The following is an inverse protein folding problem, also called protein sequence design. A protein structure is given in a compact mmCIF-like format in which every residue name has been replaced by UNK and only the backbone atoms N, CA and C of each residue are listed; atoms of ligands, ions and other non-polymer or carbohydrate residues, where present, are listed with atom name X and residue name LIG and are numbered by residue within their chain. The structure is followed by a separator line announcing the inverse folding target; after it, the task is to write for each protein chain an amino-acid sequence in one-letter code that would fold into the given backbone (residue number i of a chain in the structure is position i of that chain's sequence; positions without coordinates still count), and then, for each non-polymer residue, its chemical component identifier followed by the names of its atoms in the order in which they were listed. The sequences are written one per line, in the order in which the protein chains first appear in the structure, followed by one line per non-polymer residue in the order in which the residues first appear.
data_IF_710431177992
#
_entry.id   IF_710431177992
#
_cell.length_a   1.000
_cell.length_b   1.000
_cell.length_c   1.000
_cell.angle_alpha   90.00
_cell.angle_beta   90.00
_cell.angle_gamma   90.00
#
_symmetry.space_group_name_H-M   'P 1'
#
loop_
_entity.id
_entity.type
_entity.pdbx_description
1 polymer ?
#
# COMPACT_ATOMS: atom_id res chain seq x y z
N UNK A 1 7.43 -43.59 -16.06
CA UNK A 1 7.80 -43.51 -14.81
C UNK A 1 7.66 -41.91 -14.85
N UNK A 2 6.47 -41.47 -13.78
CA UNK A 2 6.21 -40.27 -13.25
C UNK A 2 4.57 -40.20 -13.83
N UNK A 3 3.76 -40.83 -13.23
CA UNK A 3 2.11 -40.94 -12.42
C UNK A 3 2.40 -40.26 -11.42
N UNK A 4 2.13 -39.22 -10.93
CA UNK A 4 2.04 -38.44 -10.01
C UNK A 4 2.21 -37.15 -10.14
N UNK A 5 0.99 -36.22 -10.12
CA UNK A 5 0.70 -34.91 -9.71
C UNK A 5 -0.45 -34.64 -10.33
N UNK A 6 -1.34 -34.58 -11.15
CA UNK A 6 -2.75 -34.03 -11.22
C UNK A 6 -3.62 -35.02 -9.83
N UNK A 7 -3.75 -36.19 -9.32
CA UNK A 7 -4.75 -36.39 -8.38
C UNK A 7 -4.93 -35.76 -6.98
N UNK A 8 -3.56 -35.14 -6.80
CA UNK A 8 -3.65 -34.54 -5.11
C UNK A 8 -4.42 -32.92 -5.51
N UNK A 9 -5.02 -32.32 -6.55
CA UNK A 9 -5.62 -31.48 -6.58
C UNK A 9 -7.30 -31.55 -6.78
N UNK A 10 -7.53 -32.70 -7.01
CA UNK A 10 -9.22 -33.07 -7.42
C UNK A 10 -9.69 -34.09 -5.84
N UNK A 11 -8.87 -34.52 -5.20
CA UNK A 11 -9.01 -35.13 -4.21
C UNK A 11 -9.17 -34.41 -2.70
N UNK A 12 -8.51 -33.05 -2.90
CA UNK A 12 -9.27 -32.06 -2.54
C UNK A 12 -10.31 -31.43 -2.14
N UNK A 13 -11.12 -31.85 -3.19
CA UNK A 13 -12.06 -31.22 -3.38
C UNK A 13 -13.35 -32.05 -2.96
N UNK A 14 -12.96 -33.20 -2.57
CA UNK A 14 -14.32 -34.19 -2.55
C UNK A 14 -14.50 -34.27 -0.98
N UNK A 15 -14.27 -33.39 -0.22
CA UNK A 15 -14.40 -33.66 1.60
C UNK A 15 -14.87 -32.67 1.56
N UNK A 16 -15.84 -31.95 1.80
CA UNK A 16 -16.77 -30.81 2.68
C UNK A 16 -17.95 -30.92 2.40
N UNK A 17 -18.78 -31.88 2.97
CA UNK A 17 -20.63 -31.86 2.80
C UNK A 17 -20.72 -30.49 2.69
N UNK A 18 -21.70 -30.28 1.51
CA UNK A 18 -22.54 -28.95 1.45
C UNK A 18 -22.29 -27.55 2.90
N UNK A 19 -21.83 -27.23 2.44
CA UNK A 19 -21.35 -25.59 3.08
C UNK A 19 -23.00 -25.20 2.96
N UNK A 20 -23.58 -24.85 4.05
CA UNK A 20 -24.87 -24.45 3.86
C UNK A 20 -25.09 -23.33 3.50
N UNK A 21 -25.97 -22.79 2.53
CA UNK A 21 -26.27 -21.91 1.80
C UNK A 21 -25.73 -20.58 2.56
N UNK A 22 -26.05 -20.33 3.55
CA UNK A 22 -25.57 -19.32 5.11
C UNK A 22 -24.14 -19.28 5.18
N UNK A 23 -23.32 -19.75 4.98
CA UNK A 23 -21.56 -19.76 4.54
C UNK A 23 -21.24 -19.39 3.35
N UNK A 24 -21.91 -19.91 1.82
CA UNK A 24 -21.43 -19.12 1.03
C UNK A 24 -22.12 -17.73 0.77
N UNK A 25 -23.21 -17.39 1.08
CA UNK A 25 -23.72 -16.03 1.62
C UNK A 25 -22.84 -15.19 2.34
N UNK A 26 -22.42 -15.43 3.67
CA UNK A 26 -21.16 -14.78 4.43
C UNK A 26 -20.18 -14.72 3.65
N UNK A 27 -18.91 -15.53 3.00
CA UNK A 27 -17.95 -15.41 2.64
C UNK A 27 -18.25 -14.63 1.01
N UNK A 28 -19.44 -14.50 0.80
CA UNK A 28 -19.37 -13.28 -0.83
C UNK A 28 -19.76 -12.26 -0.27
N UNK A 29 -20.23 -12.48 0.56
CA UNK A 29 -20.75 -10.63 1.49
C UNK A 29 -19.19 -10.01 2.05
N UNK A 30 -18.31 -11.12 2.32
CA UNK A 30 -17.17 -10.66 3.20
C UNK A 30 -16.10 -10.28 2.18
N UNK A 31 -16.42 -11.25 1.01
CA UNK A 31 -15.77 -10.20 -0.52
C UNK A 31 -16.11 -9.35 -1.17
N UNK A 32 -17.35 -8.99 -1.04
CA UNK A 32 -18.08 -7.67 -1.48
C UNK A 32 -17.67 -6.79 -0.52
N UNK A 33 -17.39 -6.92 0.53
CA UNK A 33 -17.04 -5.89 1.59
C UNK A 33 -15.56 -5.59 1.33
N UNK A 34 -14.60 -6.52 1.42
CA UNK A 34 -13.39 -6.48 1.20
C UNK A 34 -13.33 -5.77 0.20
N UNK A 35 -13.70 -6.00 -1.39
CA UNK A 35 -13.34 -5.36 -2.42
C UNK A 35 -14.22 -3.64 -2.27
N UNK A 36 -14.91 -3.75 -1.42
CA UNK A 36 -15.69 -2.25 -1.55
C UNK A 36 -14.91 -1.53 -0.37
N UNK A 37 -14.09 -1.53 0.39
CA UNK A 37 -13.15 -1.26 1.29
C UNK A 37 -12.03 -0.45 0.44
N UNK A 38 -11.47 -1.43 -0.42
CA UNK A 38 -10.45 -1.60 -1.21
C UNK A 38 -10.76 -0.46 -2.72
N UNK A 39 -11.90 -0.37 -3.01
CA UNK A 39 -11.98 0.62 -4.00
C UNK A 39 -12.64 1.87 -3.51
N UNK A 40 -13.03 1.93 -2.15
CA UNK A 40 -13.32 3.27 -1.25
C UNK A 40 -12.29 3.95 -1.38
N UNK A 41 -12.19 5.43 -1.99
CA UNK A 41 -10.99 6.42 -1.70
C UNK A 41 -11.55 7.34 -0.80
N UNK A 42 -10.41 7.00 0.16
CA UNK A 42 -10.94 7.88 1.62
C UNK A 42 -10.63 8.78 1.60
N UNK A 43 -11.06 9.30 1.44
CA UNK A 43 -11.33 11.45 1.90
C UNK A 43 -10.73 11.77 3.63
N UNK A 44 -9.46 11.70 3.89
CA UNK A 44 -9.37 11.93 5.37
C UNK A 44 -8.96 13.36 5.49
N UNK A 45 -9.85 14.25 5.99
CA UNK A 45 -9.48 15.56 6.67
C UNK A 45 -8.41 15.45 8.12
N UNK A 46 -7.80 16.43 7.82
CA UNK A 46 -6.93 16.73 9.31
C UNK A 46 -7.19 16.23 10.41
N UNK A 47 -8.23 16.11 10.51
CA UNK A 47 -8.54 15.34 11.98
C UNK A 47 -8.57 13.78 12.25
N UNK A 48 -9.57 13.19 11.08
CA UNK A 48 -9.08 12.11 10.80
C UNK A 48 -7.58 11.53 10.33
N UNK A 49 -6.83 12.17 9.79
CA UNK A 49 -5.28 11.60 9.50
C UNK A 49 -5.06 11.53 11.38
N UNK A 50 -5.16 12.96 12.08
CA UNK A 50 -4.21 13.00 13.63
C UNK A 50 -4.89 11.98 14.33
N UNK A 51 -6.13 11.54 13.98
CA UNK A 51 -6.68 9.88 15.04
C UNK A 51 -5.98 9.16 14.20
N UNK A 52 -5.84 8.56 13.22
CA UNK A 52 -5.12 8.01 12.34
C UNK A 52 -3.53 7.40 12.84
N UNK A 53 -3.09 8.89 12.99
CA UNK A 53 -1.55 8.72 13.57
C UNK A 53 -1.57 8.39 14.88
N UNK A 54 -2.64 8.68 15.99
CA UNK A 54 -2.57 8.25 17.25
C UNK A 54 -2.87 6.82 17.39
N UNK A 55 -3.82 6.58 16.57
CA UNK A 55 -3.95 4.69 16.69
C UNK A 55 -2.79 4.09 15.77
N UNK A 56 -1.78 4.35 15.27
CA UNK A 56 -0.87 3.45 14.76
C UNK A 56 0.37 3.84 15.54
N UNK A 57 0.38 4.61 16.34
CA UNK A 57 1.31 4.76 17.63
C UNK A 57 0.94 3.78 18.92
N UNK A 58 -0.26 3.63 18.96
CA UNK A 58 0.03 2.86 20.51
C UNK A 58 -0.50 0.92 20.11
N UNK A 59 0.09 1.10 18.64
CA UNK A 59 0.58 -0.30 18.53
C UNK A 59 1.35 -0.87 19.02
N UNK A 60 2.24 -0.60 19.95
CA UNK A 60 3.40 -1.71 20.42
C UNK A 60 3.53 -2.94 20.39
N UNK A 61 3.85 -3.57 19.24
CA UNK A 61 4.17 -4.90 19.28
C UNK A 61 5.80 -4.33 19.84
N UNK A 62 5.94 -5.64 20.63
CA UNK A 62 6.91 -5.68 21.80
C UNK A 62 8.59 -5.05 20.78
N UNK A 63 9.29 -4.63 21.06
CA UNK A 63 10.58 -4.65 19.91
C UNK A 63 11.48 -5.61 20.26
N UNK A 64 11.45 -6.50 19.98
CA UNK A 64 12.58 -7.68 19.92
C UNK A 64 13.10 -7.67 18.15
N UNK A 65 12.69 -6.87 17.51
CA UNK A 65 13.11 -6.61 16.27
C UNK A 65 13.87 -5.67 15.78
N UNK A 66 15.03 -5.90 14.74
CA UNK A 66 15.54 -4.81 14.46
C UNK A 66 14.42 -3.90 13.66
N UNK A 67 14.78 -2.37 14.02
CA UNK A 67 13.93 -1.12 13.55
C UNK A 67 14.23 -1.04 12.14
N UNK A 68 13.18 -1.61 11.36
CA UNK A 68 13.12 -1.65 9.99
C UNK A 68 13.53 0.21 9.70
N UNK A 69 14.32 0.76 8.61
CA UNK A 69 14.24 2.15 8.49
C UNK A 69 13.10 2.64 7.88
N UNK A 70 12.72 3.81 8.41
CA UNK A 70 11.74 4.06 7.66
C UNK A 70 11.97 4.84 6.56
N UNK A 71 10.98 4.65 5.63
CA UNK A 71 10.56 4.70 4.22
C UNK A 71 9.96 6.10 4.09
N UNK A 72 10.23 7.20 3.49
CA UNK A 72 9.78 8.45 3.42
C UNK A 72 10.08 10.03 2.69
N UNK A 73 9.68 10.55 1.65
CA UNK A 73 10.12 11.69 1.32
C UNK A 73 9.22 12.87 1.37
N UNK A 74 10.04 13.87 1.26
CA UNK A 74 8.96 15.16 1.08
C UNK A 74 10.10 16.30 0.17
N UNK A 75 9.20 16.68 -0.68
CA UNK A 75 10.54 17.66 -2.01
C UNK A 75 9.55 18.42 -2.51
N UNK A 76 9.88 19.88 -2.81
CA UNK A 76 9.75 20.90 -3.09
C UNK A 76 9.94 21.57 -4.36
N UNK A 77 9.27 22.35 -5.43
CA UNK A 77 9.97 23.09 -6.25
C UNK A 77 9.97 25.08 -5.86
N UNK A 78 10.91 25.27 -6.19
CA UNK A 78 10.94 26.37 -5.62
C UNK A 78 10.47 27.68 -6.56
N UNK A 79 10.86 27.05 -7.78
CA UNK A 79 10.82 27.38 -9.51
C UNK A 79 8.84 28.37 -9.24
N UNK A 80 9.15 29.41 -9.20
CA UNK A 80 7.82 30.76 -9.29
C UNK A 80 7.03 29.86 -10.49
N UNK A 81 7.63 29.74 -11.83
CA UNK A 81 6.68 29.26 -12.72
C UNK A 81 7.67 28.49 -13.38
N UNK A 82 6.38 26.89 -13.61
CA UNK A 82 7.23 26.02 -13.93
C UNK A 82 6.66 25.80 -15.35
N UNK A 83 7.60 25.41 -16.18
CA UNK A 83 7.05 25.39 -17.92
C UNK A 83 7.20 23.82 -18.33
N UNK A 84 6.70 23.00 -17.82
CA UNK A 84 6.38 21.21 -18.32
C UNK A 84 5.95 21.13 -19.76
N UNK A 85 6.50 20.20 -20.51
CA UNK A 85 6.12 19.60 -21.82
C UNK A 85 5.12 18.46 -21.43
N UNK A 86 4.56 18.42 -22.72
CA UNK A 86 3.59 17.21 -21.80
C UNK A 86 4.15 15.43 -21.59
N UNK A 87 3.87 15.04 -20.48
CA UNK A 87 4.67 13.85 -19.69
C UNK A 87 5.28 13.86 -19.58
N UNK A 88 6.57 15.58 -19.38
CA UNK A 88 7.43 15.52 -18.68
C UNK A 88 7.72 14.79 -17.37
N UNK A 89 8.78 14.42 -16.61
CA UNK A 89 8.66 14.03 -15.17
C UNK A 89 9.25 15.59 -14.96
N UNK A 90 8.77 15.77 -13.14
CA UNK A 90 9.19 17.04 -12.90
C UNK A 90 10.54 16.39 -11.71
N UNK A 91 11.40 17.38 -12.12
CA UNK A 91 12.09 17.27 -11.58
C UNK A 91 12.56 18.17 -9.76
N UNK A 92 12.45 17.83 -8.97
CA UNK A 92 12.01 18.72 -7.57
C UNK A 92 13.92 19.47 -7.14
N UNK A 93 13.62 20.83 -6.90
CA UNK A 93 14.89 21.82 -6.97
C UNK A 93 14.68 21.66 -5.22
N UNK A 94 14.40 21.04 -5.00
CA UNK A 94 14.21 20.82 -3.06
C UNK A 94 13.76 19.83 -2.59
N UNK A 95 14.94 19.21 -1.32
CA UNK A 95 14.71 18.03 -0.31
C UNK A 95 14.19 18.21 1.00
N UNK A 96 13.34 17.73 1.44
CA UNK A 96 13.17 18.40 3.05
C UNK A 96 13.74 16.90 3.63
N UNK A 97 13.07 16.04 2.95
CA UNK A 97 12.90 14.62 3.53
C UNK A 97 13.36 13.30 2.41
N UNK A 98 14.86 12.15 2.84
CA UNK A 98 14.63 11.40 1.83
C UNK A 98 14.72 9.91 2.54
N UNK A 99 14.00 9.65 3.51
CA UNK A 99 14.32 8.31 4.37
C UNK A 99 14.10 7.16 3.51
N UNK A 100 15.53 6.30 3.51
CA UNK A 100 15.18 5.25 2.91
C UNK A 100 16.07 5.61 1.49
N UNK A 101 15.91 6.61 1.02
CA UNK A 101 17.06 7.10 -0.58
C UNK A 101 16.18 6.91 -1.47
N UNK A 102 14.60 6.73 -1.31
CA UNK A 102 13.88 6.00 -2.74
C UNK A 102 13.57 7.44 -3.51
N UNK A 103 13.73 8.57 -3.19
CA UNK A 103 13.58 9.34 -4.38
C UNK A 103 14.90 9.66 -4.57
N UNK A 104 15.14 9.61 -6.16
CA UNK A 104 16.28 10.17 -6.85
C UNK A 104 16.04 11.93 -7.83
N UNK A 105 16.59 12.76 -6.92
CA UNK A 105 16.71 14.22 -7.11
C UNK A 105 17.01 14.90 -8.30
N UNK A 106 17.91 13.95 -9.35
CA UNK A 106 18.21 14.44 -10.89
C UNK A 106 16.92 13.98 -11.46
N UNK A 107 16.27 12.62 -11.04
CA UNK A 107 15.45 12.24 -12.09
C UNK A 107 13.68 12.44 -11.56
N UNK A 108 13.69 13.11 -10.30
CA UNK A 108 12.31 12.95 -9.63
C UNK A 108 11.21 12.11 -9.33
N UNK A 109 12.03 11.06 -9.73
CA UNK A 109 11.58 9.28 -9.50
C UNK A 109 11.50 8.81 -8.06
N UNK A 110 10.73 8.55 -7.48
CA UNK A 110 10.67 7.60 -6.52
C UNK A 110 10.80 5.61 -7.06
N UNK A 111 11.93 5.27 -6.27
CA UNK A 111 11.80 3.79 -6.48
C UNK A 111 11.69 3.38 -4.84
N UNK A 112 10.71 2.45 -5.01
CA UNK A 112 10.69 2.00 -3.52
C UNK A 112 11.84 0.86 -3.12
N UNK A 113 12.30 1.12 -1.85
CA UNK A 113 13.13 0.12 -1.57
C UNK A 113 13.13 -0.80 -0.84
N UNK A 114 11.39 -0.70 -0.56
CA UNK A 114 11.29 -2.01 0.40
C UNK A 114 9.57 -2.22 -0.18
N UNK A 115 9.46 -3.92 -0.42
CA UNK A 115 8.01 -3.80 -0.72
C UNK A 115 7.25 -3.41 0.39
N UNK A 116 5.83 -2.99 -0.10
CA UNK A 116 4.72 -2.21 0.93
C UNK A 116 3.98 -1.78 0.62
N UNK A 117 2.64 -1.05 0.95
CA UNK A 117 2.02 0.44 0.30
C UNK A 117 2.29 1.14 1.01
N UNK A 118 2.23 2.37 -0.22
CA UNK A 118 2.56 4.08 0.23
C UNK A 118 1.68 4.76 -0.17
N UNK A 119 1.95 6.05 0.36
CA UNK A 119 0.76 6.86 0.24
C UNK A 119 1.69 8.19 -0.56
N UNK A 120 1.30 8.76 -1.84
CA UNK A 120 1.98 9.97 -2.43
C UNK A 120 0.76 11.42 -1.92
N UNK A 121 1.15 12.26 -1.44
CA UNK A 121 0.22 13.38 -1.49
C UNK A 121 1.00 14.41 -2.03
N UNK A 122 0.60 15.47 -2.63
CA UNK A 122 0.57 16.55 -3.58
C UNK A 122 -0.26 17.56 -3.00
N UNK A 123 0.51 19.19 -2.63
CA UNK A 123 -0.17 20.10 -2.21
C UNK A 123 -0.02 21.45 -3.47
N UNK A 124 -1.39 21.66 -3.85
CA UNK A 124 -1.71 21.88 -4.87
C UNK A 124 -2.18 24.03 -4.62
#
# INVERSE_FOLDING_TARGET
MNVMLGISLCCLLSNAAKASVSQQTKLESLKSLIINNAKATVTLDSSDLKQLLKLSKSTSVNATSPKKPGVGFSVYVKAKHLTLGRGQTLVYEGTLTNEGNGHDDRTGVFTCPVAGTYMFVVDC
#
